data_IF_036707613953
#
_entry.id   IF_036707613953
#
_cell.length_a   1.000
_cell.length_b   1.000
_cell.length_c   1.000
_cell.angle_alpha   90.00
_cell.angle_beta   90.00
_cell.angle_gamma   90.00
#
_symmetry.space_group_name_H-M   'P 1'
#
loop_
_entity.id
_entity.type
_entity.pdbx_description
1 polymer ?
#
# COMPACT_ATOMS: atom_id res chain seq x y z
N UNK A 1 -0.37 4.91 -16.40
CA UNK A 1 -1.15 5.23 -14.81
C UNK A 1 -2.30 5.43 -15.10
N UNK A 2 -3.35 4.86 -14.55
CA UNK A 2 -4.43 5.11 -15.09
C UNK A 2 -5.15 6.48 -13.91
N UNK A 3 -5.00 7.29 -13.80
CA UNK A 3 -5.25 8.89 -13.35
C UNK A 3 -5.98 9.74 -14.40
N UNK A 4 -7.15 9.96 -14.22
CA UNK A 4 -8.38 10.57 -15.16
C UNK A 4 -8.95 11.37 -14.64
N UNK A 5 -8.55 12.61 -15.34
CA UNK A 5 -9.80 13.91 -14.61
C UNK A 5 -11.11 13.65 -15.43
N UNK A 6 -12.02 13.97 -13.89
CA UNK A 6 -13.42 14.00 -14.77
C UNK A 6 -14.11 15.07 -14.19
N UNK A 7 -15.07 15.16 -14.24
CA UNK A 7 -15.90 16.61 -13.87
C UNK A 7 -16.11 16.54 -12.61
N UNK A 8 -15.68 17.57 -11.54
CA UNK A 8 -15.52 17.47 -10.58
C UNK A 8 -14.53 16.77 -9.52
N UNK A 9 -13.52 16.37 -10.27
CA UNK A 9 -12.62 15.34 -9.41
C UNK A 9 -11.52 14.78 -10.27
N UNK A 10 -11.01 13.26 -9.58
CA UNK A 10 -9.79 12.77 -10.17
C UNK A 10 -10.74 11.36 -9.75
N UNK A 11 -10.39 10.05 -10.73
CA UNK A 11 -10.53 9.11 -10.46
C UNK A 11 -8.95 8.18 -10.69
N UNK A 12 -8.82 7.42 -9.95
CA UNK A 12 -7.53 6.85 -9.39
C UNK A 12 -7.94 5.06 -9.94
N UNK A 13 -6.72 4.57 -9.98
CA UNK A 13 -6.84 3.32 -10.26
C UNK A 13 -5.47 2.59 -9.32
N UNK A 14 -6.28 2.13 -8.45
CA UNK A 14 -4.24 1.82 -7.33
C UNK A 14 -4.10 0.41 -7.46
N UNK A 15 -2.85 -0.41 -6.91
CA UNK A 15 -2.67 -1.37 -6.85
C UNK A 15 -1.50 -1.29 -5.30
N UNK A 16 -1.76 -1.86 -4.07
CA UNK A 16 -0.81 -1.67 -2.99
C UNK A 16 -0.60 -3.34 -2.16
N UNK A 17 0.42 -3.25 -1.46
CA UNK A 17 0.98 -4.75 -1.05
C UNK A 17 0.97 -4.50 0.67
N UNK A 18 0.24 -4.69 1.53
CA UNK A 18 0.53 -5.01 2.80
C UNK A 18 1.81 -6.60 2.99
N UNK A 19 3.38 -5.91 2.99
CA UNK A 19 4.54 -6.65 3.23
C UNK A 19 4.79 -7.33 4.47
N UNK A 20 4.81 -8.40 4.92
CA UNK A 20 5.37 -8.88 6.20
C UNK A 20 6.48 -9.42 6.36
N UNK A 21 7.04 -8.99 7.58
CA UNK A 21 7.57 -10.35 7.84
C UNK A 21 7.22 -11.78 8.35
N UNK A 22 7.76 -13.22 8.29
CA UNK A 22 7.85 -14.35 8.61
C UNK A 22 6.76 -14.63 9.76
N UNK A 23 7.04 -13.46 11.09
CA UNK A 23 6.41 -13.64 12.21
C UNK A 23 4.80 -12.58 12.41
N UNK A 24 4.83 -11.76 10.83
CA UNK A 24 3.24 -11.36 10.99
C UNK A 24 3.83 -10.38 12.21
N UNK A 25 4.85 -9.54 12.73
CA UNK A 25 4.60 -8.33 13.52
C UNK A 25 5.19 -7.04 13.40
N UNK A 26 5.96 -7.53 12.25
CA UNK A 26 6.50 -6.24 11.02
C UNK A 26 5.90 -6.05 10.03
N UNK A 27 5.03 -4.92 9.63
CA UNK A 27 5.08 -4.42 8.61
C UNK A 27 5.93 -3.21 7.76
N UNK A 28 6.00 -3.13 6.62
CA UNK A 28 7.04 -2.47 5.83
C UNK A 28 6.10 -1.08 5.05
N UNK A 29 6.60 -0.25 5.64
CA UNK A 29 5.97 1.33 4.51
C UNK A 29 6.62 1.91 4.40
N UNK A 30 6.02 2.90 3.74
CA UNK A 30 6.72 3.82 3.05
C UNK A 30 6.49 4.70 3.60
N UNK A 31 7.53 6.13 4.41
CA UNK A 31 7.48 7.59 4.69
C UNK A 31 7.41 8.52 3.55
N UNK A 32 6.36 8.93 2.99
CA UNK A 32 5.94 10.33 2.02
C UNK A 32 6.27 11.69 3.15
N UNK A 33 6.84 11.87 4.50
CA UNK A 33 6.57 13.05 5.00
C UNK A 33 5.59 13.14 6.07
N UNK A 34 4.32 13.33 5.38
CA UNK A 34 3.33 13.72 6.15
C UNK A 34 2.26 12.42 7.15
N UNK A 35 2.85 11.12 6.31
CA UNK A 35 1.61 10.24 6.84
C UNK A 35 2.65 8.91 5.76
N UNK A 36 2.27 7.57 6.11
CA UNK A 36 3.25 6.21 6.20
C UNK A 36 1.60 5.87 4.91
N UNK A 37 2.64 5.05 3.79
CA UNK A 37 1.53 4.25 3.01
C UNK A 37 1.84 2.98 2.70
N UNK A 38 1.23 1.62 2.51
CA UNK A 38 1.90 0.24 1.70
C UNK A 38 2.98 1.12 0.68
N UNK A 39 3.67 0.16 -0.08
CA UNK A 39 4.11 0.14 -1.54
C UNK A 39 3.18 -0.77 -2.30
N UNK A 40 3.46 -0.21 -3.20
CA UNK A 40 2.53 0.39 -4.42
C UNK A 40 1.94 1.53 -5.10
N UNK A 41 1.70 1.47 -6.40
CA UNK A 41 1.15 2.74 -7.19
C UNK A 41 0.04 2.66 -8.33
N UNK A 42 -0.02 2.91 -9.30
CA UNK A 42 -1.17 3.36 -10.15
C UNK A 42 -0.80 1.98 -11.12
N UNK A 43 -1.87 1.57 -11.20
CA UNK A 43 -2.41 0.36 -12.45
C UNK A 43 -2.25 1.07 -13.35
N UNK A 44 -1.42 0.46 -14.62
CA UNK A 44 -1.21 0.90 -16.01
C UNK A 44 -2.46 0.52 -16.46
N UNK A 45 -2.61 1.20 -18.16
CA UNK A 45 -3.45 0.38 -19.09
C UNK A 45 -3.05 -0.90 -19.80
N UNK A 46 -3.82 -1.85 -19.54
CA UNK A 46 -4.01 -3.32 -19.87
C UNK A 46 -3.51 -4.15 -18.74
N UNK A 47 -3.06 -3.54 -17.62
CA UNK A 47 -2.12 -4.12 -16.33
C UNK A 47 -3.41 -4.58 -15.78
N UNK A 48 -3.11 -5.99 -14.89
CA UNK A 48 -3.84 -5.99 -13.79
C UNK A 48 -3.51 -5.86 -13.10
N UNK A 49 -3.87 -5.44 -11.85
CA UNK A 49 -4.16 -4.92 -10.63
C UNK A 49 -2.71 -5.97 -9.71
N UNK A 50 -2.24 -7.23 -10.07
CA UNK A 50 -1.52 -8.47 -9.24
C UNK A 50 -0.70 -7.64 -10.22
N UNK A 51 -0.65 -7.48 -11.55
CA UNK A 51 0.87 -7.25 -12.30
C UNK A 51 1.24 -5.96 -12.03
N UNK A 52 0.30 -5.14 -11.63
CA UNK A 52 1.18 -3.64 -11.31
C UNK A 52 1.91 -3.88 -9.87
N UNK A 53 1.36 -4.47 -9.04
CA UNK A 53 1.79 -4.60 -7.93
C UNK A 53 3.31 -5.25 -7.43
N UNK A 54 3.24 -6.14 -8.23
CA UNK A 54 4.81 -7.08 -8.86
C UNK A 54 5.37 -5.82 -9.34
N UNK A 55 5.26 -5.40 -10.39
CA UNK A 55 5.98 -4.18 -10.75
C UNK A 55 6.54 -3.25 -10.06
N UNK A 56 5.62 -2.36 -9.22
CA UNK A 56 6.04 -1.79 -8.04
C UNK A 56 6.86 -2.14 -7.24
N UNK A 57 6.90 -3.55 -6.85
CA UNK A 57 7.63 -3.98 -5.88
C UNK A 57 8.93 -4.15 -6.18
N UNK A 58 9.34 -4.68 -7.76
CA UNK A 58 10.86 -4.45 -8.42
C UNK A 58 10.93 -3.29 -8.49
N UNK A 59 10.49 -2.34 -8.63
CA UNK A 59 11.05 -1.24 -9.45
C UNK A 59 11.10 -0.27 -7.98
N UNK A 60 10.23 -0.32 -7.11
CA UNK A 60 10.40 0.73 -5.45
C UNK A 60 11.61 -0.37 -4.51
N UNK A 61 11.73 -1.42 -4.94
CA UNK A 61 12.26 -2.54 -3.55
C UNK A 61 13.43 -3.31 -4.18
N UNK A 62 12.94 -3.79 -5.69
CA UNK A 62 14.03 -4.69 -6.07
C UNK A 62 13.46 -5.97 -6.24
N UNK A 63 12.36 -6.08 -5.31
CA UNK A 63 11.65 -7.87 -5.17
C UNK A 63 11.04 -8.32 -6.00
N UNK A 64 11.60 -9.22 -6.51
CA UNK A 64 10.55 -10.28 -7.35
C UNK A 64 9.51 -10.64 -6.82
N UNK A 65 8.20 -11.33 -7.40
CA UNK A 65 7.46 -11.57 -6.24
C UNK A 65 6.31 -12.46 -7.49
N UNK A 66 6.50 -14.17 -7.27
CA UNK A 66 5.50 -15.12 -8.20
C UNK A 66 4.14 -14.69 -8.18
N UNK A 67 3.69 -14.41 -7.12
CA UNK A 67 1.82 -14.38 -6.49
C UNK A 67 1.76 -13.74 -5.50
N UNK A 68 0.97 -13.11 -5.39
CA UNK A 68 0.37 -11.69 -4.61
C UNK A 68 -1.14 -12.95 -3.81
N UNK A 69 -1.37 -11.92 -2.89
CA UNK A 69 -2.69 -12.65 -2.00
C UNK A 69 -4.10 -11.29 -2.01
N UNK A 70 -4.94 -11.33 -2.90
CA UNK A 70 -5.82 -10.02 -2.81
C UNK A 70 -6.39 -10.28 -1.32
N UNK A 71 -6.76 -9.09 -0.75
CA UNK A 71 -6.94 -9.11 0.41
C UNK A 71 -8.28 -8.15 0.43
N UNK A 72 -8.72 -7.08 0.16
CA UNK A 72 -9.05 -6.24 0.13
C UNK A 72 -9.69 -5.47 -1.34
N UNK A 73 -10.79 -4.88 -1.98
CA UNK A 73 -10.93 -4.48 -2.94
C UNK A 73 -11.97 -3.03 -1.61
N UNK A 74 -11.21 -1.45 -2.33
CA UNK A 74 -11.42 -0.46 -1.37
C UNK A 74 -11.99 0.51 -2.51
N UNK A 75 -13.28 1.08 -2.48
CA UNK A 75 -13.77 2.33 -3.18
C UNK A 75 -13.60 3.45 -2.04
N UNK A 76 -12.71 4.34 -2.29
CA UNK A 76 -12.18 5.68 -1.81
C UNK A 76 -12.52 6.67 -2.16
N UNK A 77 -13.10 7.89 -1.47
CA UNK A 77 -13.75 8.90 -1.63
C UNK A 77 -13.14 10.21 -0.60
N UNK A 78 -12.18 10.85 -1.00
CA UNK A 78 -11.00 11.94 -0.29
C UNK A 78 -10.77 13.26 -1.12
N UNK A 79 -10.68 14.36 0.04
CA UNK A 79 -10.21 15.36 -0.64
C UNK A 79 -8.00 15.09 -0.54
N UNK A 80 -7.84 15.63 -1.57
CA UNK A 80 -6.08 16.14 -1.65
C UNK A 80 -6.02 16.71 -3.08
N UNK A 81 -4.91 18.14 -2.46
CA UNK A 81 -4.87 18.94 -3.36
C UNK A 81 -5.75 19.82 -3.46
N UNK A 82 -6.95 20.06 -3.09
CA UNK A 82 -8.05 20.85 -3.18
C UNK A 82 -8.81 20.31 -4.61
N UNK A 83 -8.81 19.05 -4.33
CA UNK A 83 -9.39 18.39 -5.62
C UNK A 83 -9.92 17.02 -4.80
N UNK A 84 -11.42 16.09 -5.54
CA UNK A 84 -12.23 15.38 -4.92
C UNK A 84 -11.69 14.43 -5.43
N UNK A 85 -11.71 13.03 -4.87
CA UNK A 85 -10.87 11.76 -5.37
C UNK A 85 -11.94 10.58 -5.38
N UNK A 86 -11.79 9.79 -6.10
CA UNK A 86 -12.42 8.46 -6.29
C UNK A 86 -11.14 7.50 -6.67
N UNK A 87 -10.82 6.79 -5.93
CA UNK A 87 -10.12 5.88 -5.63
C UNK A 87 -10.67 4.24 -5.60
N UNK A 88 -10.42 3.57 -6.71
CA UNK A 88 -10.32 2.26 -6.59
C UNK A 88 -9.00 1.15 -6.18
N UNK A 89 -8.75 0.89 -4.92
CA UNK A 89 -7.77 0.38 -4.62
C UNK A 89 -7.86 -1.36 -4.52
N UNK A 90 -6.61 -1.81 -5.05
CA UNK A 90 -6.72 -3.20 -4.25
C UNK A 90 -4.98 -3.37 -3.85
N UNK A 91 -5.67 -4.33 -2.31
CA UNK A 91 -4.74 -4.58 -1.63
C UNK A 91 -4.61 -6.26 -1.37
N UNK A 92 -3.02 -6.53 -1.64
CA UNK A 92 -2.65 -7.72 -1.43
C UNK A 92 -1.96 -8.00 -0.40
N UNK A 93 -1.58 -9.29 -0.11
CA UNK A 93 -0.86 -9.65 1.15
C UNK A 93 0.33 -10.35 0.57
N UNK A 94 1.77 -10.21 1.16
CA UNK A 94 2.85 -10.94 0.90
C UNK A 94 3.75 -10.91 2.35
N UNK A 95 4.24 -12.32 2.32
CA UNK A 95 4.83 -12.93 3.72
C UNK A 95 6.39 -12.72 3.10
N UNK A 96 7.15 -12.15 3.22
CA UNK A 96 8.53 -11.96 2.89
C UNK A 96 9.20 -13.05 3.37
N UNK A 97 10.14 -13.84 2.53
CA UNK A 97 10.84 -15.33 3.36
C UNK A 97 12.00 -14.63 4.55
N UNK A 98 12.39 -15.57 5.22
CA UNK A 98 13.43 -15.18 6.13
C UNK A 98 14.85 -15.00 4.90
N UNK A 99 14.82 -15.95 3.85
CA UNK A 99 16.20 -15.75 3.11
C UNK A 99 16.57 -13.96 2.76
N UNK A 100 15.68 -13.12 2.57
CA UNK A 100 15.88 -11.65 2.06
C UNK A 100 15.99 -11.17 3.14
N UNK A 101 16.98 -11.29 4.12
CA UNK A 101 17.39 -10.26 5.11
C UNK A 101 17.83 -9.00 5.38
N UNK A 102 17.74 -8.39 3.49
CA UNK A 102 18.32 -7.45 3.22
C UNK A 102 17.73 -6.23 3.53
N UNK A 103 16.08 -6.13 4.00
CA UNK A 103 15.40 -5.25 4.73
C UNK A 103 15.09 -5.87 6.09
N UNK A 104 15.19 -6.91 6.36
CA UNK A 104 14.89 -6.72 7.74
C UNK A 104 16.27 -6.33 9.26
N UNK A 105 17.78 -5.57 8.46
CA UNK A 105 18.86 -5.35 9.34
C UNK A 105 18.83 -3.98 9.37
N UNK A 106 17.48 -2.98 8.93
CA UNK A 106 17.81 -1.80 8.54
C UNK A 106 16.80 -1.24 9.08
N UNK A 107 16.72 0.15 10.22
CA UNK A 107 15.49 0.43 10.47
C UNK A 107 14.68 1.71 9.13
N UNK A 108 15.43 2.13 8.60
CA UNK A 108 14.85 2.67 7.37
C UNK A 108 16.21 2.37 5.78
N UNK A 109 15.68 2.94 5.01
CA UNK A 109 16.48 2.62 3.81
C UNK A 109 15.97 3.07 2.58
N UNK A 110 16.62 3.59 1.58
CA UNK A 110 15.96 4.21 0.18
C UNK A 110 15.44 2.94 -0.27
N UNK A 111 14.47 3.49 -1.22
CA UNK A 111 14.05 2.53 -2.25
C UNK A 111 15.08 2.98 -3.65
N UNK A 112 14.24 1.68 -4.45
CA UNK A 112 15.35 1.95 -6.08
C UNK A 112 14.87 3.29 -6.58
N UNK A 113 14.21 3.85 -6.30
CA UNK A 113 13.80 4.75 -7.32
C UNK A 113 14.04 6.29 -6.72
N UNK A 114 14.73 6.36 -5.99
CA UNK A 114 15.64 7.88 -5.32
C UNK A 114 15.16 7.65 -3.70
N UNK A 115 15.56 8.53 -3.51
CA UNK A 115 16.14 9.01 -1.91
C UNK A 115 14.90 9.74 -1.15
N UNK A 116 13.98 9.93 -2.04
CA UNK A 116 12.47 10.21 -1.84
C UNK A 116 11.87 9.49 -1.38
N UNK A 117 12.11 8.38 -1.44
CA UNK A 117 11.22 6.58 -1.45
C UNK A 117 11.98 6.16 -0.47
N UNK A 118 11.82 6.28 1.29
CA UNK A 118 12.27 5.63 1.99
C UNK A 118 11.23 4.89 3.09
N UNK A 119 11.52 3.79 3.17
CA UNK A 119 10.84 2.74 3.77
C UNK A 119 11.46 2.23 5.15
N UNK A 120 10.58 1.59 5.89
CA UNK A 120 10.62 1.53 6.82
C UNK A 120 9.93 -0.29 7.60
N UNK A 121 10.73 -0.62 8.55
CA UNK A 121 9.93 -1.69 9.12
C UNK A 121 9.11 -1.39 10.38
N UNK A 122 7.86 -1.57 10.55
CA UNK A 122 7.38 -0.99 11.78
C UNK A 122 6.17 -2.20 12.46
N UNK A 123 6.52 -1.56 13.96
CA UNK A 123 5.79 -2.88 14.51
C UNK A 123 4.55 -2.47 14.08
N UNK A 124 3.66 -3.91 14.10
CA UNK A 124 2.17 -3.95 13.88
C UNK A 124 0.96 -3.22 14.81
N UNK A 125 2.08 -3.63 16.15
CA UNK A 125 0.94 -2.85 17.43
C UNK A 125 1.35 -1.90 17.78
N UNK A 126 2.34 -1.16 16.93
CA UNK A 126 2.91 0.32 17.63
C UNK A 126 2.37 1.60 16.71
N UNK A 127 1.73 1.07 15.87
CA UNK A 127 1.20 1.97 14.55
C UNK A 127 0.34 2.82 15.00
N UNK A 128 -0.12 3.22 16.55
CA UNK A 128 -1.72 4.19 16.95
C UNK A 128 -0.78 5.96 16.85
N UNK A 129 0.75 6.07 16.96
CA UNK A 129 1.03 7.23 16.40
C UNK A 129 1.59 7.97 15.52
N UNK A 130 1.35 7.15 14.04
CA UNK A 130 1.41 7.60 12.81
C UNK A 130 0.21 8.00 12.45
N UNK A 131 0.32 8.62 11.13
CA UNK A 131 -1.02 8.76 10.56
C UNK A 131 -0.78 7.60 8.92
N UNK A 132 -1.36 6.96 8.78
CA UNK A 132 -1.79 5.90 7.32
C UNK A 132 -2.70 6.30 6.72
N UNK A 133 -2.55 6.63 5.42
CA UNK A 133 -3.02 6.79 4.53
C UNK A 133 -3.31 5.18 3.36
N UNK A 134 -4.44 5.39 2.98
CA UNK A 134 -5.91 5.38 3.20
C UNK A 134 -6.13 5.45 5.13
N UNK A 135 -6.87 6.08 6.03
CA UNK A 135 -6.86 6.30 7.49
C UNK A 135 -7.93 4.52 7.44
N UNK A 136 -8.52 3.67 7.00
CA UNK A 136 -8.65 2.69 7.27
C UNK A 136 -7.63 1.56 7.38
N UNK A 137 -6.55 2.05 6.92
CA UNK A 137 -5.26 0.31 6.98
C UNK A 137 -5.25 0.70 8.22
N UNK A 138 -5.13 1.70 9.16
CA UNK A 138 -4.34 1.49 10.55
C UNK A 138 -5.75 0.01 11.33
N UNK A 139 -6.85 0.31 11.00
CA UNK A 139 -7.09 -1.09 11.97
C UNK A 139 -7.35 -2.04 10.80
N UNK A 140 -7.37 -2.55 9.18
CA UNK A 140 -6.75 -3.71 8.68
C UNK A 140 -5.94 -3.97 8.75
N UNK A 141 -4.40 -3.10 9.37
CA UNK A 141 -3.09 -3.77 9.19
C UNK A 141 -3.05 -4.90 10.82
N UNK A 142 -3.92 -4.06 11.76
CA UNK A 142 -4.23 -4.85 12.81
C UNK A 142 -4.47 -5.94 13.03
N UNK A 143 -5.43 -6.29 11.90
CA UNK A 143 -5.73 -7.63 11.80
C UNK A 143 -5.16 -8.79 10.87
N UNK A 144 -3.66 -7.85 10.21
CA UNK A 144 -2.61 -8.51 9.32
C UNK A 144 -3.19 -9.13 8.22
N UNK A 145 -4.31 -8.79 7.96
CA UNK A 145 -4.92 -8.89 6.42
C UNK A 145 -5.09 -10.54 6.68
N UNK A 146 -5.48 -11.31 7.85
CA UNK A 146 -5.59 -12.21 7.76
C UNK A 146 -7.74 -12.37 8.04
N UNK A 147 -7.72 -12.34 6.55
CA UNK A 147 -9.32 -12.89 5.85
C UNK A 147 -9.34 -13.80 4.81
N UNK A 148 -10.33 -14.34 5.08
CA UNK A 148 -11.09 -15.99 4.46
C UNK A 148 -11.06 -15.74 2.43
N UNK A 149 -11.95 -14.49 2.85
CA UNK A 149 -12.36 -14.23 1.73
C UNK A 149 -12.08 -12.17 1.37
N UNK A 150 -12.21 -12.44 0.01
CA UNK A 150 -11.71 -10.39 -0.61
C UNK A 150 -12.45 -9.82 0.58
N UNK A 151 -12.41 -8.53 1.17
CA UNK A 151 -13.47 -8.07 1.55
C UNK A 151 -13.78 -6.83 0.32
N UNK A 152 -14.50 -6.43 0.16
CA UNK A 152 -15.06 -5.16 -0.48
C UNK A 152 -15.31 -4.02 0.78
N UNK A 153 -14.58 -2.67 1.06
CA UNK A 153 -14.82 -1.74 1.87
C UNK A 153 -14.82 -0.39 1.23
N UNK A 154 -16.06 0.21 1.41
CA UNK A 154 -16.27 1.56 0.99
C UNK A 154 -16.21 2.74 2.14
N UNK A 155 -15.30 3.65 1.76
CA UNK A 155 -14.36 4.80 2.44
C UNK A 155 -14.79 5.77 1.83
N UNK A 156 -15.31 6.99 3.37
CA UNK A 156 -15.61 8.47 2.63
C UNK A 156 -14.63 8.98 3.34
N UNK A 157 -13.93 9.41 3.09
CA UNK A 157 -13.12 10.85 3.77
C UNK A 157 -13.24 11.86 3.63
N UNK A 158 -14.54 12.39 3.03
CA UNK A 158 -14.51 13.43 2.30
C UNK A 158 -14.39 15.14 3.12
N UNK A 159 -15.09 14.67 4.40
CA UNK A 159 -15.13 15.67 5.45
C UNK A 159 -14.12 15.40 6.81
N UNK A 160 -12.81 14.70 6.02
CA UNK A 160 -11.84 14.49 7.09
C UNK A 160 -10.53 15.54 6.73
#
# INVERSE_FOLDING_TARGET
>A
MIKVNVDGGVFNYRAWVFITNRKEDLVLLQDIGDYLVLPGGRVEMLESAEDASKRELKEELGLEVESLTLKIINKNFFKAHNKSYHEIGFYYKYVLDTGSNLFLNKDSFEGLEGKDYIFKWYNINSLDNFRIEPLFFKDTIKDKFNYDSIKHIVTNDLGK
#
